data_IF_245482478950
#
_entry.id   IF_245482478950
#
_cell.length_a   1.000
_cell.length_b   1.000
_cell.length_c   1.000
_cell.angle_alpha   90.00
_cell.angle_beta   90.00
_cell.angle_gamma   90.00
#
_symmetry.space_group_name_H-M   'P 1'
#
loop_
_entity.id
_entity.type
_entity.pdbx_description
1 polymer ?
#
# COMPACT_ATOMS: atom_id res chain seq x y z
N UNK A 1 14.78 4.09 -1.82
CA UNK A 1 13.49 3.54 -1.78
C UNK A 1 12.57 3.25 -1.05
N UNK A 2 11.83 3.39 -0.37
CA UNK A 2 11.11 2.77 0.79
C UNK A 2 10.11 2.09 0.67
N UNK A 3 9.81 1.06 1.53
CA UNK A 3 8.23 0.41 1.22
C UNK A 3 7.61 0.31 2.16
N UNK A 4 5.84 0.21 1.98
CA UNK A 4 5.29 -0.39 3.10
C UNK A 4 5.54 -1.71 3.47
N UNK A 5 5.24 -2.39 4.83
CA UNK A 5 5.81 -3.86 4.37
C UNK A 5 4.33 -3.99 5.12
N UNK A 6 3.67 -5.72 5.05
CA UNK A 6 2.38 -5.91 5.39
C UNK A 6 2.81 -7.85 5.25
N UNK A 7 2.73 -8.38 6.62
CA UNK A 7 3.24 -9.36 6.70
C UNK A 7 2.45 -10.34 7.50
N UNK A 8 1.70 -11.32 6.84
CA UNK A 8 1.46 -12.38 7.35
C UNK A 8 1.99 -13.38 8.32
N UNK A 9 1.43 -13.57 9.26
CA UNK A 9 2.11 -14.73 10.44
C UNK A 9 1.22 -15.70 10.13
N UNK A 10 1.55 -17.23 11.14
CA UNK A 10 0.85 -18.23 10.48
C UNK A 10 0.39 -18.60 9.20
N UNK A 11 -0.24 -19.81 9.32
CA UNK A 11 -0.69 -20.49 7.99
C UNK A 11 -1.56 -19.86 6.86
N UNK A 12 -1.18 -18.89 6.11
CA UNK A 12 -1.24 -18.07 5.48
C UNK A 12 -0.35 -17.23 4.06
N UNK A 13 -1.41 -17.10 3.32
CA UNK A 13 -0.01 -16.32 1.95
C UNK A 13 -1.37 -15.63 1.04
N UNK A 14 -0.10 -14.32 1.17
CA UNK A 14 -1.27 -13.69 -0.41
C UNK A 14 -1.50 -14.03 -1.20
N UNK A 15 -2.88 -13.93 -1.54
CA UNK A 15 -3.09 -14.23 -3.63
C UNK A 15 -2.94 -13.46 -3.99
N UNK A 16 -1.84 -13.66 -5.09
CA UNK A 16 -1.00 -12.42 -6.05
C UNK A 16 -1.86 -11.83 -7.07
N UNK A 17 -2.97 -12.43 -7.28
CA UNK A 17 -4.03 -11.98 -8.93
C UNK A 17 -5.54 -11.05 -7.82
N UNK A 18 -5.46 -11.48 -6.70
CA UNK A 18 -6.16 -10.48 -5.88
C UNK A 18 -5.68 -9.41 -5.07
N UNK A 19 -4.99 -9.18 -4.77
CA UNK A 19 -3.63 -8.57 -4.63
C UNK A 19 -2.99 -7.28 -5.42
N UNK A 20 -3.28 -8.02 -6.48
CA UNK A 20 -2.70 -6.63 -7.53
C UNK A 20 -4.14 -6.23 -8.03
N UNK A 21 -5.25 -6.99 -7.67
CA UNK A 21 -6.73 -6.36 -8.24
C UNK A 21 -7.28 -5.30 -7.09
N UNK A 22 -6.81 -5.70 -5.57
CA UNK A 22 -7.06 -4.83 -4.93
C UNK A 22 -6.11 -3.69 -4.86
N UNK A 23 -5.50 -3.88 -5.12
CA UNK A 23 -3.93 -2.42 -5.60
C UNK A 23 -4.31 -1.83 -6.80
N UNK A 24 -5.43 -1.88 -7.26
CA UNK A 24 -5.70 -1.21 -9.05
C UNK A 24 -6.78 -0.42 -8.07
N UNK A 25 -6.85 0.82 -9.38
CA UNK A 25 -7.89 1.52 -9.61
C UNK A 25 -8.58 1.02 -10.72
N UNK A 26 -10.17 1.56 -10.87
CA UNK A 26 -11.06 0.70 -11.91
C UNK A 26 -10.59 1.28 -13.28
N UNK A 27 -10.09 2.12 -13.68
CA UNK A 27 -9.55 2.73 -15.05
C UNK A 27 -9.13 3.75 -14.96
N UNK A 28 -8.36 3.97 -16.44
CA UNK A 28 -7.48 5.56 -16.14
C UNK A 28 -7.91 6.46 -15.70
N UNK A 29 -7.31 6.90 -14.71
CA UNK A 29 -7.25 7.84 -13.68
C UNK A 29 -8.68 8.37 -12.50
N UNK A 30 -9.00 6.76 -12.77
CA UNK A 30 -10.12 6.55 -11.96
C UNK A 30 -9.15 6.30 -10.48
N UNK A 31 -10.11 7.40 -9.51
CA UNK A 31 -9.52 7.38 -8.11
C UNK A 31 -8.71 5.74 -7.37
N UNK A 32 -8.21 5.76 -6.85
CA UNK A 32 -7.96 4.13 -5.70
C UNK A 32 -9.43 4.42 -4.84
N UNK A 33 -9.87 3.50 -4.26
CA UNK A 33 -10.81 2.96 -3.05
C UNK A 33 -10.26 2.24 -2.47
N UNK A 34 -9.19 1.75 -2.35
CA UNK A 34 -8.72 0.44 -1.53
C UNK A 34 -7.26 1.16 -0.90
N UNK A 35 -6.97 1.76 -1.50
CA UNK A 35 -5.70 2.50 -0.83
C UNK A 35 -5.95 4.47 -1.09
N UNK A 36 -5.86 4.79 0.34
CA UNK A 36 -6.53 5.82 0.62
C UNK A 36 -5.32 6.57 0.99
N UNK A 37 -4.64 8.24 0.36
CA UNK A 37 -3.19 8.78 1.25
C UNK A 37 -3.58 9.89 1.77
N UNK A 38 -2.98 10.81 2.48
CA UNK A 38 -3.40 11.93 2.86
C UNK A 38 -3.21 13.03 2.03
N UNK A 39 -4.92 14.21 1.39
CA UNK A 39 -4.39 14.80 0.68
C UNK A 39 -4.32 15.88 0.98
N UNK A 40 -2.72 16.00 1.29
CA UNK A 40 -1.88 17.06 1.68
C UNK A 40 -1.34 17.98 0.91
N UNK A 41 -2.06 19.63 0.89
CA UNK A 41 -1.53 20.68 0.08
C UNK A 41 -0.73 21.46 1.45
N UNK A 42 0.33 21.59 1.38
CA UNK A 42 1.01 22.36 2.44
C UNK A 42 0.78 22.13 3.92
N UNK A 43 0.76 20.77 4.43
CA UNK A 43 0.41 20.97 5.77
C UNK A 43 -0.93 20.35 6.28
N UNK A 44 -0.63 19.27 7.19
CA UNK A 44 -2.02 18.62 7.78
C UNK A 44 -3.25 19.47 8.38
N UNK A 45 -4.37 19.70 8.03
CA UNK A 45 -5.38 20.56 8.10
C UNK A 45 -5.94 19.32 8.26
N UNK A 46 -6.30 19.13 9.64
CA UNK A 46 -7.36 18.20 10.04
C UNK A 46 -8.84 18.13 9.82
N UNK A 47 -9.71 17.29 9.55
CA UNK A 47 -11.40 17.85 9.46
C UNK A 47 -11.92 17.22 10.64
N UNK A 48 -12.34 17.66 10.95
CA UNK A 48 -13.00 16.79 12.26
C UNK A 48 -12.20 15.80 12.64
N UNK A 49 -10.88 16.37 12.99
CA UNK A 49 -10.35 15.75 13.90
C UNK A 49 -9.24 14.61 13.09
N UNK A 50 -9.32 14.22 12.17
CA UNK A 50 -9.28 13.38 11.77
C UNK A 50 -8.42 14.00 9.78
N UNK A 51 -7.11 13.28 9.90
CA UNK A 51 -6.14 13.66 8.42
C UNK A 51 -7.04 13.27 6.81
N UNK A 52 -7.59 14.18 6.65
CA UNK A 52 -8.59 13.94 5.21
C UNK A 52 -7.49 13.01 4.49
N UNK A 53 -8.05 11.36 3.81
CA UNK A 53 -7.26 10.78 2.81
C UNK A 53 -8.13 11.03 1.40
N UNK A 54 -7.41 10.92 0.60
CA UNK A 54 -7.86 10.66 -0.86
C UNK A 54 -7.14 9.65 -1.42
N UNK A 55 -8.00 8.98 -2.44
CA UNK A 55 -7.55 8.43 -3.61
C UNK A 55 -7.40 8.55 -4.88
N UNK A 56 -7.94 9.66 -5.25
CA UNK A 56 -7.33 10.55 -5.94
C UNK A 56 -5.71 10.13 -6.78
N UNK A 57 -5.58 9.88 -8.01
CA UNK A 57 -4.51 9.34 -8.48
C UNK A 57 -3.27 10.37 -8.39
N UNK A 58 -3.07 11.78 -8.69
CA UNK A 58 -2.86 12.70 -8.51
C UNK A 58 -2.06 12.71 -6.78
N UNK A 59 -2.88 12.18 -5.47
CA UNK A 59 -2.04 12.26 -4.19
C UNK A 59 -1.57 11.11 -4.04
N UNK A 60 -2.55 9.81 -4.55
CA UNK A 60 -1.22 8.54 -4.95
C UNK A 60 -0.06 8.66 -5.47
N UNK A 61 0.27 9.31 -6.52
CA UNK A 61 1.32 9.49 -6.95
C UNK A 61 2.62 9.81 -6.25
N UNK A 62 2.06 10.79 -5.43
CA UNK A 62 2.75 11.49 -4.24
C UNK A 62 3.53 10.29 -3.39
N UNK A 63 2.85 9.10 -2.90
CA UNK A 63 3.10 8.54 -1.53
C UNK A 63 3.88 7.18 -2.59
N UNK A 64 3.32 6.47 -3.49
CA UNK A 64 3.31 5.45 -4.00
C UNK A 64 4.06 5.63 -6.05
N UNK A 65 5.26 4.56 -5.88
CA UNK A 65 5.60 4.26 -7.33
C UNK A 65 4.10 3.60 -8.16
N UNK A 66 3.89 3.91 -8.99
CA UNK A 66 2.29 3.63 -9.89
C UNK A 66 2.94 2.61 -11.27
N UNK A 67 2.34 1.29 -11.79
CA UNK A 67 2.67 0.59 -12.80
C UNK A 67 1.31 0.95 -13.55
N UNK A 68 1.33 0.94 -15.37
CA UNK A 68 0.54 1.42 -15.78
C UNK A 68 0.43 -0.18 -16.90
N UNK A 69 -0.97 -0.53 -17.36
CA UNK A 69 -1.06 -1.87 -18.01
C UNK A 69 -1.33 -1.40 -19.08
N UNK A 70 -1.60 0.46 -19.37
CA UNK A 70 -2.61 1.04 -20.72
C UNK A 70 -4.40 0.99 -20.10
N UNK A 71 -4.51 0.23 -19.02
CA UNK A 71 -5.96 0.07 -19.29
C UNK A 71 -6.24 1.08 -17.73
N UNK A 72 -5.37 0.29 -16.31
CA UNK A 72 -5.25 0.68 -15.03
C UNK A 72 -4.33 0.92 -14.35
N UNK A 73 -4.38 2.22 -13.36
CA UNK A 73 -2.88 2.28 -12.77
C UNK A 73 -2.93 0.78 -11.58
N UNK A 74 -1.80 0.51 -11.41
CA UNK A 74 -1.85 -0.33 -10.07
C UNK A 74 -0.76 0.28 -9.19
N UNK A 75 -0.66 0.13 -7.71
CA UNK A 75 0.45 0.43 -6.52
C UNK A 75 1.81 -0.89 -6.75
N UNK A 76 2.43 -0.30 -7.51
CA UNK A 76 3.84 -0.98 -7.41
C UNK A 76 4.01 -1.72 -6.26
N UNK A 77 4.05 -3.02 -6.72
CA UNK A 77 4.05 -3.90 -5.24
C UNK A 77 4.68 -5.33 -5.51
N UNK A 78 5.49 -6.22 -4.98
CA UNK A 78 5.52 -7.49 -4.99
C UNK A 78 5.44 -8.09 -3.69
N UNK A 79 5.04 -9.40 -4.02
CA UNK A 79 4.81 -10.44 -3.31
C UNK A 79 6.33 -11.59 -2.49
N UNK A 80 6.77 -11.84 -1.82
CA UNK A 80 7.79 -12.23 -1.26
C UNK A 80 7.81 -13.15 -0.17
N UNK A 81 8.57 -13.89 0.61
CA UNK A 81 9.02 -14.74 1.51
C UNK A 81 7.63 -15.46 1.60
N UNK A 82 8.01 -16.35 0.47
CA UNK A 82 7.22 -17.49 0.48
C UNK A 82 5.46 -17.39 0.19
N UNK A 83 4.87 -16.33 0.02
CA UNK A 83 3.67 -15.29 -0.31
C UNK A 83 3.38 -14.87 1.13
N UNK A 84 4.31 -14.48 2.27
CA UNK A 84 3.76 -14.18 3.23
C UNK A 84 3.89 -12.74 3.44
N UNK A 85 4.86 -11.93 2.81
CA UNK A 85 5.22 -10.78 2.88
C UNK A 85 5.02 -9.98 1.40
N UNK A 86 4.04 -9.09 1.76
CA UNK A 86 3.78 -8.02 1.12
C UNK A 86 4.42 -6.73 0.66
N UNK A 87 5.04 -5.91 0.03
CA UNK A 87 5.68 -4.52 0.16
C UNK A 87 5.40 -3.96 -1.01
N UNK A 88 4.35 -2.47 -0.71
CA UNK A 88 4.41 -1.70 -1.64
C UNK A 88 5.74 -0.56 -1.78
N UNK A 89 5.29 -0.35 -3.14
CA UNK A 89 7.03 0.50 -3.31
C UNK A 89 6.17 2.06 -3.29
N UNK A 90 7.22 2.51 -2.45
CA UNK A 90 7.22 4.01 -1.89
C UNK A 90 7.50 5.21 -3.04
N UNK A 91 7.08 6.12 -3.95
CA UNK A 91 7.35 7.23 -4.67
C UNK A 91 9.12 7.27 -4.28
N UNK A 92 9.74 7.86 -5.40
CA UNK A 92 11.42 7.78 -5.34
C UNK A 92 11.56 9.57 -4.39
N UNK A 93 10.37 10.26 -4.22
CA UNK A 93 10.39 11.76 -3.93
C UNK A 93 9.29 11.69 -2.35
N UNK A 94 9.04 10.84 -1.62
CA UNK A 94 7.83 10.78 -0.76
C UNK A 94 8.46 11.80 0.41
N UNK A 95 10.41 11.98 0.48
CA UNK A 95 10.51 12.65 1.27
C UNK A 95 10.37 14.04 1.45
N UNK A 96 9.75 14.38 -0.11
CA UNK A 96 9.47 15.90 -0.65
C UNK A 96 8.29 16.23 -0.25
N UNK A 97 7.27 15.15 -0.22
CA UNK A 97 5.51 15.23 -0.66
C UNK A 97 4.92 15.07 0.46
N UNK A 98 5.57 13.79 1.45
CA UNK A 98 5.01 13.65 2.28
C UNK A 98 5.62 14.38 3.45
N UNK A 99 4.36 15.09 4.58
CA UNK A 99 4.55 15.95 5.56
C UNK A 99 4.72 15.02 6.92
N UNK A 100 5.36 15.44 7.97
CA UNK A 100 5.21 14.62 9.22
C UNK A 100 3.41 14.25 9.63
N UNK A 101 3.08 12.88 10.10
CA UNK A 101 1.46 12.94 10.81
C UNK A 101 1.03 12.71 8.93
N UNK A 102 1.65 12.34 8.19
CA UNK A 102 0.94 11.90 6.92
C UNK A 102 0.60 10.48 6.94
N UNK A 103 -1.26 9.98 7.02
CA UNK A 103 -1.47 8.73 7.00
C UNK A 103 -1.66 8.48 5.51
N UNK A 104 -1.65 7.16 5.69
CA UNK A 104 -1.95 6.15 4.48
C UNK A 104 -3.09 4.81 5.17
N UNK A 105 -4.25 5.13 4.51
CA UNK A 105 -5.32 4.38 4.73
C UNK A 105 -5.15 2.98 3.62
N UNK A 106 -4.78 1.71 4.29
CA UNK A 106 -5.34 0.65 3.62
C UNK A 106 -6.63 0.03 3.49
N UNK A 107 -7.76 -0.15 2.92
CA UNK A 107 -8.65 -0.95 3.48
C UNK A 107 -8.86 -1.84 3.10
N UNK A 108 -8.39 -2.75 4.27
CA UNK A 108 -8.77 -4.54 4.06
C UNK A 108 -9.92 -4.82 4.01
N UNK A 109 -10.93 -4.35 4.46
CA UNK A 109 -12.34 -4.63 4.24
C UNK A 109 -12.81 -4.58 2.49
N UNK A 110 -12.10 -4.39 2.01
CA UNK A 110 -12.26 -4.54 0.38
C UNK A 110 -11.21 -5.35 -0.11
N UNK A 111 -10.57 -5.88 0.40
CA UNK A 111 -9.36 -6.79 -0.36
C UNK A 111 -10.47 -8.19 -0.10
N UNK A 112 -11.13 -8.59 -0.68
CA UNK A 112 -11.55 -9.47 -1.31
C UNK A 112 -10.76 -10.81 -1.68
N UNK A 113 -10.86 -11.83 -0.93
CA UNK A 113 -9.65 -12.79 -1.55
C UNK A 113 -8.36 -12.91 -1.67
N UNK A 114 -7.99 -11.72 -0.87
CA UNK A 114 -6.51 -11.38 -0.87
C UNK A 114 -5.51 -12.17 -0.24
N UNK A 115 -6.21 -13.05 0.71
CA UNK A 115 -5.47 -14.37 1.58
C UNK A 115 -5.79 -15.28 1.15
N UNK A 116 -4.78 -16.65 1.10
CA UNK A 116 -5.10 -17.64 0.94
C UNK A 116 -4.96 -18.50 1.76
N UNK A 117 -5.35 -19.44 2.23
CA UNK A 117 -4.95 -20.56 3.87
C UNK A 117 -3.98 -21.78 2.75
N UNK A 118 -2.71 -21.89 3.48
CA UNK A 118 -1.56 -23.01 3.32
C UNK A 118 -2.20 -24.30 3.87
N UNK A 119 -2.89 -24.76 5.30
CA UNK A 119 -3.21 -25.66 5.67
C UNK A 119 -4.74 -25.62 6.35
N UNK A 120 -5.61 -26.68 6.03
CA UNK A 120 -7.41 -26.45 6.86
C UNK A 120 -7.09 -26.54 8.18
N UNK A 121 -6.23 -26.38 8.85
CA UNK A 121 -6.20 -26.35 10.73
C UNK A 121 -6.48 -25.07 10.55
N UNK A 122 -7.15 -24.56 11.49
CA UNK A 122 -7.66 -23.26 12.49
C UNK A 122 -6.51 -22.47 12.91
N UNK A 123 -5.67 -22.62 12.03
CA UNK A 123 -4.33 -21.74 12.40
C UNK A 123 -4.62 -20.08 12.76
N UNK A 124 -4.40 -19.32 13.54
CA UNK A 124 -4.55 -17.90 13.67
C UNK A 124 -3.56 -17.51 12.59
N UNK A 125 -4.16 -16.87 11.56
CA UNK A 125 -3.51 -15.67 10.44
C UNK A 125 -3.84 -14.54 11.35
N UNK A 126 -2.91 -14.18 11.40
CA UNK A 126 -2.64 -12.46 12.07
C UNK A 126 -1.60 -12.07 11.14
N UNK A 127 -1.93 -10.34 10.90
CA UNK A 127 -1.52 -9.30 9.99
C UNK A 127 -0.78 -8.58 10.87
N UNK A 128 0.60 -8.53 10.18
CA UNK A 128 1.87 -7.14 10.66
C UNK A 128 2.13 -6.06 9.75
N UNK A 129 2.00 -4.66 10.43
CA UNK A 129 2.28 -4.08 9.03
C UNK A 129 3.30 -3.35 9.58
N UNK A 130 4.21 -2.22 9.01
CA UNK A 130 5.26 -1.46 9.04
C UNK A 130 5.63 -0.69 8.06
N UNK A 131 6.84 0.42 8.17
CA UNK A 131 7.48 0.45 7.26
C UNK A 131 8.76 0.67 6.93
N UNK A 132 9.32 0.46 5.60
CA UNK A 132 11.23 -0.03 6.27
C UNK A 132 11.43 1.10 4.58
N UNK A 133 12.31 1.71 5.26
CA UNK A 133 13.26 2.53 4.59
C UNK A 133 14.69 1.91 3.75
N UNK A 134 14.72 1.92 2.63
CA UNK A 134 16.19 1.38 2.35
C UNK A 134 17.47 2.30 2.23
N UNK A 135 17.79 2.63 3.77
CA UNK A 135 19.11 3.16 3.73
C UNK A 135 20.06 2.77 2.97
N UNK A 136 20.01 3.54 1.69
CA UNK A 136 21.47 3.83 1.06
C UNK A 136 23.10 4.00 2.01
N UNK A 137 23.15 2.81 2.62
CA UNK A 137 24.70 3.09 2.66
C UNK A 137 25.70 3.35 2.10
N UNK A 138 25.69 4.83 1.51
CA UNK A 138 27.45 5.51 0.82
C UNK A 138 28.30 5.29 1.99
N UNK A 139 29.03 4.05 2.26
CA UNK A 139 30.03 4.22 3.00
C UNK A 139 31.00 5.10 2.29
N UNK A 140 31.05 6.71 2.75
CA UNK A 140 32.37 7.34 2.34
C UNK A 140 33.66 6.86 3.29
#
# INVERSE_FOLDING_TARGET
SGFIVLEIQGEGQFNAAEIRRWLSNGYWRDPFKTLLVSSARGGIVLVNDAVPTSGEVSEIRKFFKLTSDGTQLTIDHSIDNNGKRLRLTLASDIETNAADGTVVDLKLNLANQAFKLTSGSQGTVALTAGALWNASYTAD
#
